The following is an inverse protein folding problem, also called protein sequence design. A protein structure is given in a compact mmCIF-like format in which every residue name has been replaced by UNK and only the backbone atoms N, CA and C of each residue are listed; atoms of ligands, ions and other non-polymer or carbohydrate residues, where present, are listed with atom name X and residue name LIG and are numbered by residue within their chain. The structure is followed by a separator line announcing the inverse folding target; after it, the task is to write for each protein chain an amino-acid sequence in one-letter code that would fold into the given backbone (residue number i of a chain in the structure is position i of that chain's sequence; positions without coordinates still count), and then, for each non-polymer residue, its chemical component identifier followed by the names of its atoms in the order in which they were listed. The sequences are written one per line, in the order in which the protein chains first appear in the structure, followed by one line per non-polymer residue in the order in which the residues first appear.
data_IF_218203497080
#
_entry.id   IF_218203497080
#
_cell.length_a   1.000
_cell.length_b   1.000
_cell.length_c   1.000
_cell.angle_alpha   90.00
_cell.angle_beta   90.00
_cell.angle_gamma   90.00
#
_symmetry.space_group_name_H-M   'P 1'
#
loop_
_entity.id
_entity.type
_entity.pdbx_description
1 polymer ?
#
# COMPACT_ATOMS: atom_id res chain seq x y z
N UNK A 1 14.24 7.62 -15.28
CA UNK A 1 12.74 8.28 -15.70
C UNK A 1 12.13 7.43 -15.18
N UNK A 2 12.00 6.36 -16.11
CA UNK A 2 10.37 5.60 -15.55
C UNK A 2 10.56 4.99 -14.42
N UNK A 3 11.24 4.89 -13.30
CA UNK A 3 11.34 4.25 -12.38
C UNK A 3 11.16 5.54 -11.23
N UNK A 4 11.85 6.70 -11.77
CA UNK A 4 11.39 8.00 -10.38
C UNK A 4 9.57 8.03 -10.99
N UNK A 5 9.20 7.90 -12.18
CA UNK A 5 7.20 8.30 -12.21
C UNK A 5 6.57 7.08 -11.48
N UNK A 6 7.19 6.13 -11.53
CA UNK A 6 6.17 4.91 -10.94
C UNK A 6 6.21 5.02 -9.21
N UNK A 7 7.17 5.49 -8.97
CA UNK A 7 7.55 5.87 -7.90
C UNK A 7 6.88 7.14 -6.99
N UNK A 8 6.62 8.40 -8.15
CA UNK A 8 6.25 9.41 -7.82
C UNK A 8 4.15 8.79 -7.62
N UNK A 9 3.77 7.69 -8.63
CA UNK A 9 2.66 7.13 -8.82
C UNK A 9 2.33 6.57 -7.40
N UNK A 10 3.13 5.77 -7.05
CA UNK A 10 2.99 4.83 -5.08
C UNK A 10 3.12 6.13 -4.35
N UNK A 11 3.60 7.11 -4.53
CA UNK A 11 3.79 8.12 -2.98
C UNK A 11 2.33 8.81 -3.38
N UNK A 12 1.84 9.10 -4.90
CA UNK A 12 0.79 9.94 -5.13
C UNK A 12 -0.53 9.22 -4.27
N UNK A 13 -0.69 7.68 -4.96
CA UNK A 13 -1.63 7.03 -4.63
C UNK A 13 -2.27 6.74 -3.21
N UNK A 14 -0.95 6.27 -2.17
CA UNK A 14 -1.02 5.89 -1.06
C UNK A 14 -1.16 6.99 0.00
N UNK A 15 -0.12 8.20 -0.19
CA UNK A 15 0.19 9.46 0.13
C UNK A 15 -1.71 10.19 0.52
N UNK A 16 -2.08 10.27 -0.77
CA UNK A 16 -3.39 10.70 -0.61
C UNK A 16 -4.23 9.70 -0.44
N UNK A 17 -4.20 8.57 -0.21
CA UNK A 17 -5.14 7.77 0.56
C UNK A 17 -4.75 7.44 2.44
N UNK A 18 -3.52 7.98 2.76
CA UNK A 18 -3.52 7.86 4.03
C UNK A 18 -4.05 9.67 4.19
N UNK A 19 -4.14 10.43 3.58
CA UNK A 19 -4.44 11.89 3.94
C UNK A 19 -5.68 11.84 3.85
N UNK A 20 -6.63 11.62 3.41
CA UNK A 20 -7.53 11.22 3.16
C UNK A 20 -8.67 9.78 4.66
N UNK A 21 -7.62 8.98 4.88
CA UNK A 21 -7.78 8.19 6.50
C UNK A 21 -7.33 9.05 7.41
N UNK A 22 -6.69 9.91 7.52
CA UNK A 22 -6.19 11.21 8.64
C UNK A 22 -7.42 12.12 8.70
N UNK A 23 -7.64 12.71 7.51
CA UNK A 23 -8.64 13.34 7.12
C UNK A 23 -9.94 12.95 7.92
N UNK A 24 -10.67 11.29 7.66
CA UNK A 24 -11.48 10.85 7.75
C UNK A 24 -11.30 10.60 9.67
N UNK A 25 -10.54 10.70 10.02
CA UNK A 25 -10.41 10.43 11.59
C UNK A 25 -10.21 11.32 12.34
N UNK A 26 -9.99 12.85 12.02
CA UNK A 26 -10.02 13.65 12.57
C UNK A 26 -11.77 14.41 12.87
N UNK A 27 -12.20 13.92 11.51
CA UNK A 27 -13.95 14.20 11.53
C UNK A 27 -14.57 13.05 12.27
N UNK A 28 -13.91 12.18 12.48
CA UNK A 28 -14.64 10.82 13.25
C UNK A 28 -15.91 10.73 12.15
N UNK A 29 -15.37 9.88 11.18
CA UNK A 29 -16.15 9.99 9.67
C UNK A 29 -16.02 8.42 10.08
N UNK A 30 -16.92 7.29 9.94
CA UNK A 30 -17.03 6.02 10.01
C UNK A 30 -16.53 5.36 8.82
N UNK A 31 -15.61 4.80 8.91
CA UNK A 31 -15.10 3.91 7.46
C UNK A 31 -15.48 2.44 7.55
N UNK A 32 -16.03 2.31 8.74
CA UNK A 32 -16.49 0.51 8.25
C UNK A 32 -17.96 0.52 8.71
N UNK A 33 -18.52 -0.63 8.11
CA UNK A 33 -19.86 -1.05 8.53
C UNK A 33 -20.56 -1.20 9.74
N UNK A 34 -21.49 -0.85 9.80
CA UNK A 34 -22.48 -0.63 11.55
C UNK A 34 -21.71 -0.89 12.53
N UNK A 35 -21.83 -2.58 11.83
CA UNK A 35 -21.72 -3.83 12.23
C UNK A 35 -20.25 -3.90 13.02
N UNK A 36 -19.35 -3.44 12.76
CA UNK A 36 -17.91 -2.94 12.54
C UNK A 36 -17.31 -1.86 13.43
N UNK A 37 -18.09 -0.74 13.94
CA UNK A 37 -18.35 0.47 14.30
C UNK A 37 -17.09 0.36 15.11
N UNK A 38 -17.09 -0.45 16.60
CA UNK A 38 -16.24 -0.98 17.84
C UNK A 38 -14.99 -1.11 17.12
N UNK A 39 -14.34 -1.62 15.84
CA UNK A 39 -12.84 -1.49 15.25
C UNK A 39 -12.73 -0.30 14.79
N UNK A 40 -13.46 0.36 14.03
CA UNK A 40 -13.55 1.49 13.10
C UNK A 40 -12.10 2.28 13.52
N UNK A 41 -11.81 2.66 14.82
CA UNK A 41 -10.77 3.30 15.15
C UNK A 41 -8.62 2.36 14.60
N UNK A 42 -9.36 0.95 15.32
CA UNK A 42 -8.29 0.59 15.03
C UNK A 42 -7.81 -0.01 13.07
N UNK A 43 -9.29 -0.13 12.97
CA UNK A 43 -8.83 -0.38 11.43
C UNK A 43 -8.20 1.49 10.22
N UNK A 44 -8.80 2.32 11.19
CA UNK A 44 -8.27 3.67 10.17
C UNK A 44 -6.89 3.67 11.13
N UNK A 45 -6.51 3.22 11.78
CA UNK A 45 -4.87 3.55 12.21
C UNK A 45 -4.10 2.83 11.30
N UNK A 46 -5.09 1.09 11.29
CA UNK A 46 -3.71 0.19 11.03
C UNK A 46 -3.31 0.66 9.11
N UNK A 47 -4.84 0.99 8.45
CA UNK A 47 -4.23 1.61 7.44
C UNK A 47 -3.64 2.66 7.16
N UNK A 48 -3.68 3.64 7.85
CA UNK A 48 -2.60 4.76 7.58
C UNK A 48 -1.37 4.34 7.72
N UNK A 49 -0.45 3.55 8.86
CA UNK A 49 0.27 3.03 8.96
C UNK A 49 0.87 2.01 7.74
N UNK A 50 0.28 0.93 7.27
CA UNK A 50 0.37 0.45 5.93
C UNK A 50 0.50 1.48 5.22
N UNK A 51 -0.11 2.17 4.65
CA UNK A 51 -0.09 3.32 3.29
C UNK A 51 0.76 3.86 3.46
N UNK A 52 1.60 4.55 4.60
CA UNK A 52 2.65 5.29 5.27
C UNK A 52 3.40 4.85 4.67
N UNK A 53 4.20 3.51 5.14
CA UNK A 53 5.03 2.61 4.95
C UNK A 53 4.98 2.68 3.48
N UNK A 54 4.03 2.20 2.84
CA UNK A 54 3.98 1.79 1.34
C UNK A 54 4.68 3.37 0.86
N UNK A 55 4.02 4.50 1.06
CA UNK A 55 4.59 6.07 0.28
C UNK A 55 5.86 5.69 0.82
N UNK A 56 6.34 6.15 1.78
CA UNK A 56 7.74 6.23 2.15
C UNK A 56 8.98 4.85 1.83
N UNK A 57 8.85 3.97 2.07
CA UNK A 57 9.68 2.80 1.75
C UNK A 57 9.64 2.58 0.11
N UNK A 58 8.34 2.54 -0.33
CA UNK A 58 8.37 1.85 -1.55
C UNK A 58 8.71 3.29 -2.73
N UNK A 59 8.36 4.80 -2.36
CA UNK A 59 8.26 5.69 -2.77
C UNK A 59 9.21 6.55 -2.69
N UNK A 60 9.47 7.00 -1.32
CA UNK A 60 10.26 8.10 -1.40
C UNK A 60 12.01 7.86 -0.59
N UNK A 61 11.99 6.46 0.07
CA UNK A 61 13.34 6.18 0.44
C UNK A 61 13.23 4.65 0.16
N UNK A 62 13.77 4.43 -1.19
CA UNK A 62 13.23 2.75 -1.92
C UNK A 62 14.61 1.80 -1.02
N UNK A 63 14.31 1.39 0.10
CA UNK A 63 14.91 0.72 1.02
C UNK A 63 14.47 -0.76 0.62
N UNK A 64 15.38 -1.65 0.35
CA UNK A 64 14.66 -2.90 0.06
C UNK A 64 14.82 -3.71 1.44
N UNK A 65 13.37 -3.40 2.05
CA UNK A 65 13.18 -3.95 2.74
C UNK A 65 13.20 -5.30 2.44
N UNK A 66 13.30 -6.30 3.49
CA UNK A 66 13.27 -8.12 2.90
C UNK A 66 11.45 -8.27 2.92
N UNK A 67 10.94 -7.58 2.86
CA UNK A 67 9.22 -7.77 3.13
C UNK A 67 8.98 -8.62 1.86
N UNK A 68 8.71 -9.94 1.89
CA UNK A 68 8.56 -10.93 0.95
C UNK A 68 7.20 -9.98 0.51
N UNK A 69 7.81 -10.19 -0.80
CA UNK A 69 6.58 -10.61 -2.07
C UNK A 69 5.07 -10.75 -2.20
N UNK A 70 5.04 -12.17 -1.03
CA UNK A 70 4.09 -12.41 -0.78
C UNK A 70 3.67 -11.28 0.42
N UNK A 71 4.09 -11.19 1.60
CA UNK A 71 3.27 -9.91 2.20
C UNK A 71 2.50 -9.15 1.63
N UNK A 72 3.26 -8.38 0.55
CA UNK A 72 2.43 -7.16 0.04
C UNK A 72 1.29 -7.97 -0.81
N UNK A 73 1.69 -9.37 -1.52
CA UNK A 73 0.56 -10.12 -2.00
C UNK A 73 -0.84 -10.20 -1.30
N UNK A 74 -0.82 -10.65 0.24
CA UNK A 74 -1.51 -11.14 1.16
C UNK A 74 -2.46 -9.84 1.79
N UNK A 75 -1.14 -9.01 1.80
CA UNK A 75 -2.32 -7.56 2.27
C UNK A 75 -2.89 -6.83 1.20
N UNK A 76 -2.55 -7.19 -0.35
CA UNK A 76 -3.31 -6.95 -1.05
C UNK A 76 -4.80 -7.58 -1.30
N UNK A 77 -4.74 -9.06 -1.06
CA UNK A 77 -6.41 -9.60 -1.07
C UNK A 77 -7.10 -9.27 0.05
N UNK A 78 -6.04 -9.04 1.23
CA UNK A 78 -6.96 -9.03 2.63
C UNK A 78 -7.71 -7.20 2.36
N UNK A 79 -6.75 -6.46 1.43
CA UNK A 79 -7.68 -5.22 1.43
C UNK A 79 -8.82 -4.90 0.44
N UNK A 80 -8.34 -6.04 -0.28
CA UNK A 80 -10.17 -6.12 -1.40
C UNK A 80 -10.44 -6.76 -0.73
N UNK A 81 -10.83 -8.01 0.25
CA UNK A 81 -11.64 -8.84 0.82
C UNK A 81 -12.37 -7.88 2.11
N UNK A 82 -11.34 -6.90 2.74
CA UNK A 82 -12.02 -5.71 3.50
C UNK A 82 -12.90 -4.90 3.03
N UNK A 83 -12.22 -4.18 2.08
CA UNK A 83 -12.70 -3.21 0.77
C UNK A 83 -14.56 -4.08 0.47
N UNK A 84 -14.95 -5.21 0.25
CA UNK A 84 -15.95 -5.94 -0.45
C UNK A 84 -17.19 -5.96 1.10
N UNK A 85 -16.27 -6.31 2.41
CA UNK A 85 -17.49 -6.76 3.54
C UNK A 85 -17.21 -6.10 4.70
N UNK A 86 -15.91 -5.10 5.18
CA UNK A 86 -16.25 -4.84 6.38
C UNK A 86 -16.00 -2.69 6.14
N UNK A 87 -15.37 -2.37 5.21
CA UNK A 87 -15.42 -0.91 4.91
C UNK A 87 -16.31 -0.72 3.80
N UNK A 88 -17.01 0.51 4.61
CA UNK A 88 -18.11 1.58 4.01
C UNK A 88 -18.03 1.90 2.58
N UNK A 89 -19.08 2.07 2.08
CA UNK A 89 -19.36 2.42 0.88
C UNK A 89 -20.78 3.13 0.71
N UNK A 90 -20.70 4.75 1.87
CA UNK A 90 -22.15 5.74 1.75
C UNK A 90 -21.77 7.20 0.36
N UNK A 91 -22.55 6.27 -1.12
CA UNK A 91 -22.44 7.85 -1.30
C UNK A 91 -23.16 8.76 -0.89
N UNK A 92 -23.92 9.22 -0.11
CA UNK A 92 -24.73 10.27 0.64
C UNK A 92 -23.76 10.69 1.22
N UNK A 93 -22.67 10.37 2.08
CA UNK A 93 -21.56 11.02 3.03
C UNK A 93 -20.29 11.25 1.76
N UNK A 94 -20.00 10.65 0.95
CA UNK A 94 -18.86 10.83 0.91
C UNK A 94 -17.67 9.39 0.98
N UNK A 95 -18.63 9.35 1.55
CA UNK A 95 -17.64 7.93 1.90
C UNK A 95 -17.38 7.09 0.94
N UNK A 96 -16.36 6.67 0.38
CA UNK A 96 -15.79 5.35 -0.49
C UNK A 96 -15.07 4.68 0.08
N UNK A 97 -14.55 4.21 1.16
CA UNK A 97 -13.70 3.56 1.52
C UNK A 97 -13.57 2.00 1.26
N UNK A 98 -14.43 1.36 0.95
CA UNK A 98 -14.27 0.19 0.33
C UNK A 98 -13.95 -0.24 -1.07
N UNK A 99 -14.68 0.97 -2.00
CA UNK A 99 -13.87 1.38 -3.32
C UNK A 99 -12.60 1.07 -3.57
N UNK A 100 -12.07 2.38 -2.39
CA UNK A 100 -11.12 3.09 -2.09
C UNK A 100 -9.48 1.75 -1.70
N UNK A 101 -10.03 0.98 -0.44
CA UNK A 101 -9.29 -0.21 -0.26
C UNK A 101 -9.16 -1.00 -1.55
N UNK A 102 -10.06 -1.57 -2.13
CA UNK A 102 -10.14 -2.38 -2.92
C UNK A 102 -9.30 -2.07 -4.28
N UNK A 103 -9.16 -0.71 -4.62
CA UNK A 103 -7.85 -0.29 -5.91
C UNK A 103 -6.84 -0.01 -5.15
N UNK A 104 -6.59 0.03 -3.98
CA UNK A 104 -5.20 -0.22 -3.03
C UNK A 104 -4.74 -1.67 -2.98
N UNK A 105 -5.89 -2.13 -2.86
CA UNK A 105 -5.57 -3.58 -3.12
C UNK A 105 -5.24 -4.56 -4.33
N UNK A 106 -5.71 -3.61 -5.51
CA UNK A 106 -5.20 -4.17 -6.77
C UNK A 106 -3.92 -3.59 -6.99
N UNK A 107 -3.76 -2.21 -6.54
CA UNK A 107 -2.25 -1.58 -6.11
C UNK A 107 -1.14 -2.15 -5.67
N UNK A 108 -1.36 -3.00 -4.60
CA UNK A 108 -0.68 -3.92 -4.11
C UNK A 108 -0.34 -5.28 -4.57
N UNK A 109 -1.17 -5.56 -5.13
CA UNK A 109 -1.22 -6.99 -6.03
C UNK A 109 -0.31 -7.01 -7.63
N UNK A 110 0.06 -6.01 -8.16
CA UNK A 110 0.55 -5.58 -9.13
C UNK A 110 2.04 -5.29 -8.60
N UNK A 111 1.80 -4.63 -7.64
CA UNK A 111 3.26 -3.82 -7.32
C UNK A 111 4.23 -5.34 -6.38
N UNK A 112 3.57 -5.82 -5.54
CA UNK A 112 3.90 -7.43 -4.61
C UNK A 112 5.07 -7.95 -5.83
N UNK A 113 4.43 -9.41 -7.01
CA UNK A 113 4.81 -9.84 -7.57
C UNK A 113 5.32 -9.13 -8.51
N UNK A 114 5.50 -8.05 -9.22
CA UNK A 114 6.13 -7.44 -10.40
C UNK A 114 7.16 -7.09 -10.39
N UNK A 115 8.01 -6.99 -8.98
CA UNK A 115 9.15 -6.34 -9.07
C UNK A 115 9.10 -5.17 -9.40
N UNK A 116 7.72 -4.07 -9.75
CA UNK A 116 7.66 -2.96 -10.03
C UNK A 116 8.56 -1.43 -9.92
N UNK A 117 9.02 -1.68 -8.35
CA UNK A 117 9.61 -0.51 -7.78
C UNK A 117 11.28 -1.08 -7.54
N UNK A 118 11.62 -2.18 -8.02
CA UNK A 118 12.92 -2.93 -8.11
C UNK A 118 13.72 -1.89 -9.09
N UNK A 119 14.77 -1.02 -8.79
CA UNK A 119 15.50 -0.12 -9.38
C UNK A 119 16.68 -1.04 -10.19
N UNK A 120 16.91 0.00 -10.82
CA UNK A 120 18.39 -0.77 -11.88
C UNK A 120 19.43 -0.60 -11.08
N UNK A 121 19.96 0.08 -10.50
CA UNK A 121 21.03 -0.25 -9.21
C UNK A 121 20.89 -1.16 -8.61
N UNK A 122 20.01 -1.66 -7.88
CA UNK A 122 20.02 -2.99 -6.92
C UNK A 122 19.82 -4.26 -8.10
N UNK A 123 19.48 -4.56 -9.06
CA UNK A 123 19.80 -5.56 -10.08
C UNK A 123 21.27 -5.48 -10.27
N UNK A 124 21.88 -3.94 -10.97
CA UNK A 124 23.35 -4.15 -10.72
C UNK A 124 24.40 -4.68 -9.20
N UNK A 125 24.06 -4.33 -8.18
CA UNK A 125 24.73 -4.58 -7.00
C UNK A 125 24.37 -5.96 -6.85
N UNK A 126 23.49 -6.73 -7.36
CA UNK A 126 22.95 -8.14 -6.87
C UNK A 126 23.54 -9.04 -7.89
N UNK A 127 23.71 -8.64 -9.08
CA UNK A 127 24.56 -9.15 -10.41
C UNK A 127 26.06 -9.10 -10.06
N UNK A 128 26.18 -7.86 -9.63
CA UNK A 128 28.45 -7.83 -9.32
C UNK A 128 28.12 -8.82 -8.07
N UNK A 129 27.80 -8.97 -7.14
CA UNK A 129 27.72 -9.79 -6.24
C UNK A 129 27.62 -11.49 -6.37
N UNK A 130 26.31 -12.03 -7.13
CA UNK A 130 26.84 -12.74 -8.02
C UNK A 130 27.92 -13.34 -8.22
N UNK A 131 28.56 -12.37 -9.28
CA UNK A 131 29.76 -12.80 -10.13
C UNK A 131 30.72 -12.60 -9.31
N UNK A 132 30.93 -12.48 -8.09
CA UNK A 132 32.19 -12.02 -6.77
C UNK A 132 32.08 -13.82 -6.50
N UNK A 133 30.82 -14.21 -6.35
CA UNK A 133 30.47 -15.66 -6.28
C UNK A 133 31.58 -16.76 -7.16
N UNK A 134 31.22 -16.58 -8.37
CA UNK A 134 31.78 -17.42 -9.41
C UNK A 134 33.28 -17.75 -9.62
N UNK A 135 33.93 -16.38 -9.25
CA UNK A 135 35.25 -15.90 -9.40
C UNK A 135 36.28 -16.92 -8.42
N UNK A 136 35.62 -17.50 -7.71
CA UNK A 136 36.05 -18.26 -6.14
C UNK A 136 36.24 -19.17 -6.48
#
# INVERSE_FOLDING_TARGET
MRDTLKRIGVITAFGTFSGYLIYSLIMQKPIVLPEYQHMNFVFCVVLIVISLYISIFYGIYPIHVRFSRATLFVLGISAIVMGKTVFLNDPMNDAYFGDLSCVVGVLLLIIGPTNFIMTSGVKKKREEKNLEIIEV
#
